data_IF_701263142645
#
_entry.id   IF_701263142645
#
_cell.length_a   1.000
_cell.length_b   1.000
_cell.length_c   1.000
_cell.angle_alpha   90.00
_cell.angle_beta   90.00
_cell.angle_gamma   90.00
#
_symmetry.space_group_name_H-M   'P 1'
#
loop_
_entity.id
_entity.type
_entity.pdbx_description
1 polymer ?
#
# COMPACT_ATOMS: atom_id res chain seq x y z
N UNK A 1 -26.40 0.91 5.59
CA UNK A 1 -25.95 0.35 6.80
C UNK A 1 -24.47 0.57 7.23
N UNK A 2 -24.23 1.35 8.65
CA UNK A 2 -23.15 1.76 9.03
C UNK A 2 -22.59 0.59 9.77
N UNK A 3 -21.30 -0.13 9.36
CA UNK A 3 -20.88 -0.86 9.95
C UNK A 3 -20.03 0.32 11.23
N UNK A 4 -20.72 -0.19 12.54
CA UNK A 4 -20.07 0.32 13.77
C UNK A 4 -19.01 -0.29 13.68
N UNK A 5 -17.87 0.41 13.69
CA UNK A 5 -16.74 -0.12 14.64
C UNK A 5 -17.06 -0.70 16.01
N UNK A 6 -16.34 -1.46 16.48
CA UNK A 6 -16.17 -2.24 17.99
C UNK A 6 -15.34 -1.20 18.72
N UNK A 7 -16.04 -0.42 19.95
CA UNK A 7 -15.93 0.32 21.07
C UNK A 7 -14.93 -0.81 21.80
N UNK A 8 -13.30 -0.38 21.56
CA UNK A 8 -12.84 -0.87 22.50
C UNK A 8 -12.76 -0.26 23.80
N UNK A 9 -13.36 -0.87 24.75
CA UNK A 9 -13.14 -0.51 25.96
C UNK A 9 -11.99 -0.51 26.77
N UNK A 10 -11.33 -0.47 26.96
CA UNK A 10 -10.21 -0.51 28.31
C UNK A 10 -11.55 -0.48 29.39
N UNK A 11 -10.93 -1.29 30.40
CA UNK A 11 -11.66 -1.93 31.99
C UNK A 11 -10.56 -0.29 32.76
N UNK A 12 -11.50 -0.09 32.98
CA UNK A 12 -11.01 1.48 33.88
C UNK A 12 -10.84 3.07 33.27
N UNK A 13 -11.27 2.93 31.77
CA UNK A 13 -11.24 4.15 31.09
C UNK A 13 -12.37 4.74 30.36
N UNK A 14 -13.07 5.68 30.95
CA UNK A 14 -13.94 6.28 30.63
C UNK A 14 -14.19 7.00 29.22
N UNK A 15 -12.76 6.96 29.00
CA UNK A 15 -12.39 7.90 27.57
C UNK A 15 -12.28 6.50 26.10
N UNK A 16 -14.08 6.58 25.64
CA UNK A 16 -13.89 5.72 24.74
C UNK A 16 -12.73 5.86 23.62
N UNK A 17 -11.49 4.82 22.90
CA UNK A 17 -11.07 5.57 21.68
C UNK A 17 -12.05 6.04 20.43
N UNK A 18 -11.71 6.98 20.31
CA UNK A 18 -12.63 7.23 19.01
C UNK A 18 -11.66 6.24 18.12
N UNK A 19 -12.16 4.98 17.69
CA UNK A 19 -11.85 3.83 16.62
C UNK A 19 -11.63 4.68 15.13
N UNK A 20 -10.66 4.77 14.72
CA UNK A 20 -10.68 4.72 12.93
C UNK A 20 -11.91 5.66 12.37
N UNK A 21 -11.89 6.36 11.82
CA UNK A 21 -11.91 7.33 10.62
C UNK A 21 -12.28 6.03 9.39
N UNK A 22 -13.87 6.27 9.17
CA UNK A 22 -13.80 5.70 7.49
C UNK A 22 -14.05 6.64 6.89
N UNK A 23 -13.69 6.80 5.45
CA UNK A 23 -13.60 7.57 4.34
C UNK A 23 -13.94 7.00 3.22
N UNK A 24 -14.60 7.24 2.06
CA UNK A 24 -13.99 7.45 0.40
C UNK A 24 -13.26 8.61 0.38
N UNK A 25 -12.09 7.81 -0.09
CA UNK A 25 -11.65 8.75 -0.47
C UNK A 25 -10.97 7.82 -2.52
N UNK A 26 -10.13 9.27 -3.51
CA UNK A 26 -10.41 9.21 -4.49
C UNK A 26 -9.30 9.23 -5.25
N UNK A 27 -8.05 10.01 -4.14
CA UNK A 27 -6.67 10.68 -4.44
C UNK A 27 -6.09 10.11 -3.05
N UNK A 28 -4.92 9.90 -3.13
CA UNK A 28 -3.62 10.17 -1.78
C UNK A 28 -3.89 11.22 -1.38
N UNK A 29 -3.57 12.58 -2.22
CA UNK A 29 -3.81 13.80 -1.57
C UNK A 29 -5.07 14.06 -0.87
N UNK A 30 -6.17 13.44 -0.82
CA UNK A 30 -6.90 13.20 -0.13
C UNK A 30 -6.87 12.80 1.12
N UNK A 31 -5.98 12.09 1.94
CA UNK A 31 -5.40 11.34 3.10
C UNK A 31 -5.06 12.13 3.70
N UNK A 32 -5.05 12.88 5.02
CA UNK A 32 -4.86 13.58 6.18
C UNK A 32 -2.99 13.29 5.67
N UNK A 33 -2.55 14.16 5.59
CA UNK A 33 -0.98 14.29 6.07
C UNK A 33 -0.36 13.22 7.53
N UNK A 34 -1.26 13.65 8.42
CA UNK A 34 -0.68 12.70 9.93
C UNK A 34 -0.84 11.24 9.37
N UNK A 35 -1.07 10.73 8.39
CA UNK A 35 -1.33 9.19 7.76
C UNK A 35 -0.28 9.16 6.51
N UNK A 36 -0.60 10.12 5.64
CA UNK A 36 0.04 10.04 4.39
C UNK A 36 1.94 10.02 4.29
N UNK A 37 2.18 10.82 5.24
CA UNK A 37 3.45 10.44 6.16
C UNK A 37 4.25 9.23 6.03
N UNK A 38 3.35 8.09 5.83
CA UNK A 38 3.61 6.59 6.14
C UNK A 38 4.03 5.81 4.67
N UNK A 39 3.25 6.54 3.96
CA UNK A 39 3.46 6.13 2.06
C UNK A 39 4.32 7.21 1.43
N UNK A 40 5.24 8.00 2.25
CA UNK A 40 5.94 9.01 1.84
C UNK A 40 7.41 8.54 2.00
N UNK A 41 7.56 7.63 3.55
CA UNK A 41 8.76 7.68 4.49
C UNK A 41 8.81 5.95 3.87
N UNK A 42 9.58 5.19 4.53
CA UNK A 42 10.07 4.01 4.45
C UNK A 42 9.42 3.26 5.29
N UNK A 43 8.46 3.20 5.59
CA UNK A 43 7.67 2.63 6.21
C UNK A 43 6.81 1.13 5.16
N UNK A 44 7.17 -0.08 5.91
CA UNK A 44 7.06 -1.11 5.02
C UNK A 44 5.41 -1.47 5.07
N UNK A 45 5.16 -1.71 4.16
CA UNK A 45 3.34 -1.73 3.89
C UNK A 45 2.87 -3.15 3.77
N UNK A 46 1.66 -3.65 3.99
CA UNK A 46 0.84 -5.19 3.47
C UNK A 46 0.40 -5.00 2.90
N UNK A 47 0.21 -5.79 1.81
CA UNK A 47 -0.50 -5.29 0.30
C UNK A 47 -1.08 -7.05 0.98
N UNK A 48 -2.40 -7.44 0.34
CA UNK A 48 -3.25 -8.05 0.31
C UNK A 48 -3.94 -8.26 -0.94
N UNK A 49 -3.63 -8.79 -1.46
CA UNK A 49 -4.14 -9.59 -2.91
C UNK A 49 -5.25 -11.27 -2.84
N UNK A 50 -6.38 -10.87 -3.66
CA UNK A 50 -7.39 -11.95 -3.57
C UNK A 50 -6.44 -13.33 -4.77
N UNK A 51 -6.48 -14.79 -4.27
CA UNK A 51 -6.34 -15.99 -4.99
C UNK A 51 -6.88 -16.42 -5.26
N UNK A 52 -6.81 -17.02 -6.46
CA UNK A 52 -7.88 -17.78 -7.35
C UNK A 52 -9.00 -18.51 -6.66
N UNK A 53 -8.64 -19.10 -5.27
CA UNK A 53 -9.95 -19.62 -4.29
C UNK A 53 -10.70 -18.51 -3.51
N UNK A 54 -10.56 -17.12 -4.00
CA UNK A 54 -11.09 -16.42 -2.74
C UNK A 54 -10.26 -16.11 -1.29
N UNK A 55 -8.96 -16.82 -1.24
CA UNK A 55 -7.94 -16.65 -0.06
C UNK A 55 -7.15 -15.25 0.05
N UNK A 56 -7.45 -14.36 0.78
CA UNK A 56 -6.09 -13.40 0.43
C UNK A 56 -4.85 -13.62 1.01
N UNK A 57 -3.88 -13.33 -0.58
CA UNK A 57 -2.07 -13.41 -0.08
C UNK A 57 -2.20 -12.03 0.45
N UNK A 58 -1.08 -12.34 1.87
CA UNK A 58 -0.68 -11.20 2.39
C UNK A 58 1.03 -10.75 1.87
N UNK A 59 1.58 -10.13 1.73
CA UNK A 59 2.98 -9.94 1.50
C UNK A 59 3.03 -8.23 1.72
N UNK A 60 4.56 -8.60 2.69
CA UNK A 60 5.36 -6.70 2.78
C UNK A 60 5.69 -6.80 1.60
N UNK A 61 5.61 -5.42 1.28
CA UNK A 61 5.75 -4.11 -0.32
C UNK A 61 6.43 -2.92 0.26
N UNK A 62 6.87 -2.57 -0.86
CA UNK A 62 7.66 -1.10 -0.52
C UNK A 62 6.30 -0.18 -1.72
N UNK A 63 6.60 0.54 -1.11
CA UNK A 63 4.90 1.56 -1.90
C UNK A 63 5.77 2.94 -2.45
N UNK A 64 5.27 3.58 -3.26
CA UNK A 64 5.23 5.09 -2.97
C UNK A 64 3.94 5.42 -3.48
N UNK A 65 3.88 6.92 -3.95
CA UNK A 65 2.30 7.74 -4.33
C UNK A 65 3.00 9.11 -5.51
N UNK A 66 1.75 8.98 -6.20
CA UNK A 66 2.08 9.98 -7.22
C UNK A 66 1.25 11.39 -7.05
N UNK A 67 0.96 11.13 -6.02
CA UNK A 67 -0.38 12.45 -5.35
C UNK A 67 -2.08 12.13 -5.47
N UNK A 68 -1.98 11.01 -6.69
CA UNK A 68 -3.31 10.55 -6.79
C UNK A 68 -3.51 9.08 -6.79
N UNK A 69 -1.90 8.34 -7.09
CA UNK A 69 -2.24 6.72 -7.15
C UNK A 69 -1.34 6.44 -6.15
N UNK A 70 -1.36 5.24 -5.54
CA UNK A 70 -0.34 4.42 -4.85
C UNK A 70 0.42 3.52 -6.32
N UNK A 71 1.99 4.03 -5.70
CA UNK A 71 2.75 3.17 -6.11
C UNK A 71 2.93 1.89 -6.19
N UNK A 72 3.28 0.56 -6.39
CA UNK A 72 4.07 -0.82 -6.26
C UNK A 72 4.30 -1.23 -7.62
N UNK A 73 5.30 -2.26 -6.74
CA UNK A 73 6.34 -2.53 -7.90
C UNK A 73 6.63 -3.90 -7.98
N UNK A 74 6.89 -4.66 -8.39
CA UNK A 74 6.99 -6.16 -8.24
C UNK A 74 7.66 -6.63 -10.07
N UNK A 75 7.92 -7.92 -9.64
CA UNK A 75 8.37 -8.67 -10.85
C UNK A 75 7.17 -9.56 -11.63
N UNK A 76 6.73 -9.61 -12.29
CA UNK A 76 6.26 -10.13 -13.52
C UNK A 76 6.02 -11.60 -13.51
N UNK A 77 4.72 -12.13 -13.04
CA UNK A 77 4.61 -13.42 -13.16
C UNK A 77 4.68 -13.73 -11.41
N UNK A 78 4.70 -13.15 -10.61
CA UNK A 78 4.90 -13.54 -9.27
C UNK A 78 3.61 -13.60 -9.13
N UNK A 79 3.14 -14.55 -7.60
CA UNK A 79 1.26 -14.79 -7.10
C UNK A 79 0.90 -13.33 -7.80
N UNK A 80 1.57 -12.51 -6.70
CA UNK A 80 0.49 -10.83 -6.25
C UNK A 80 0.02 -10.10 -7.51
N UNK A 81 1.50 -10.25 -8.56
CA UNK A 81 0.98 -9.48 -10.10
C UNK A 81 0.09 -10.65 -10.90
N UNK A 82 -0.06 -11.97 -10.52
CA UNK A 82 -1.18 -12.44 -11.56
C UNK A 82 -2.88 -12.50 -11.00
N UNK A 83 -2.51 -12.39 -9.34
CA UNK A 83 -3.51 -11.82 -8.52
C UNK A 83 -4.28 -10.45 -9.03
N UNK A 84 -3.48 -9.16 -8.92
CA UNK A 84 -4.03 -8.14 -9.08
C UNK A 84 -4.47 -8.05 -10.82
N UNK A 85 -3.77 -8.74 -11.48
CA UNK A 85 -4.47 -8.44 -12.91
C UNK A 85 -6.04 -9.40 -12.89
N UNK A 86 -6.06 -10.10 -12.70
CA UNK A 86 -7.20 -11.55 -12.61
C UNK A 86 -8.00 -10.51 -11.63
N UNK A 87 -7.96 -9.98 -10.58
CA UNK A 87 -8.92 -9.61 -9.28
C UNK A 87 -8.26 -8.48 -9.17
N UNK A 88 -8.22 -7.24 -9.49
CA UNK A 88 -7.80 -5.85 -8.91
C UNK A 88 -7.84 -4.70 -8.01
N UNK A 89 -9.01 -6.06 -7.33
CA UNK A 89 -8.89 -5.36 -5.67
C UNK A 89 -8.22 -5.35 -4.91
N UNK A 90 -7.82 -4.75 -4.00
CA UNK A 90 -6.51 -4.80 -3.08
C UNK A 90 -6.61 -3.74 -1.73
N UNK A 91 -6.14 -4.75 -0.27
CA UNK A 91 -5.82 -3.65 0.32
C UNK A 91 -4.36 -3.55 1.29
N UNK A 92 -4.30 -2.33 1.24
CA UNK A 92 -2.78 -1.95 1.81
C UNK A 92 -3.01 -1.66 3.07
N UNK A 93 -2.51 -1.90 3.89
CA UNK A 93 -2.00 -1.33 5.86
C UNK A 93 -0.79 -1.14 5.83
N UNK A 94 -0.43 0.25 6.24
CA UNK A 94 0.67 0.96 6.84
C UNK A 94 0.43 0.96 8.04
N UNK A 95 1.57 0.78 8.74
CA UNK A 95 1.40 1.11 10.85
C UNK A 95 2.56 1.86 10.71
N UNK A 96 2.60 2.63 11.98
CA UNK A 96 3.53 3.11 12.17
C UNK A 96 4.41 2.11 13.06
N UNK A 97 5.85 2.08 12.88
CA UNK A 97 6.82 1.75 13.56
C UNK A 97 7.45 1.43 15.29
N UNK A 98 7.00 2.83 14.91
CA UNK A 98 6.96 3.48 16.41
C UNK A 98 5.87 3.62 17.52
N UNK A 99 4.53 3.33 16.95
CA UNK A 99 3.23 3.52 17.10
C UNK A 99 2.26 2.46 16.96
N UNK A 100 1.70 1.63 17.03
CA UNK A 100 1.32 0.54 16.45
C UNK A 100 0.04 0.82 16.26
N UNK A 101 -0.54 1.61 16.99
CA UNK A 101 -2.09 2.14 17.60
C UNK A 101 -2.06 3.29 16.31
N UNK A 102 -1.09 3.71 15.33
CA UNK A 102 -0.60 4.61 14.50
C UNK A 102 -0.79 4.06 13.14
N UNK A 103 -2.31 4.10 12.68
CA UNK A 103 -1.84 2.99 10.86
C UNK A 103 -3.07 3.54 9.81
N UNK A 104 -3.10 3.05 9.12
CA UNK A 104 -3.69 3.24 7.75
C UNK A 104 -4.51 2.42 6.65
N UNK A 105 -5.40 1.47 6.65
CA UNK A 105 -5.28 0.73 5.93
C UNK A 105 -6.31 1.38 4.53
N UNK A 106 -5.94 1.29 3.24
CA UNK A 106 -6.36 1.53 2.37
C UNK A 106 -6.97 0.56 1.41
N UNK A 107 -8.42 0.40 0.91
CA UNK A 107 -9.02 -0.37 -0.37
C UNK A 107 -8.69 0.46 -1.20
N UNK A 108 -8.09 -0.51 -2.32
CA UNK A 108 -8.25 0.27 -3.63
C UNK A 108 -8.45 -0.33 -4.94
N UNK A 109 -8.47 0.32 -6.17
CA UNK A 109 -8.44 -1.13 -7.32
C UNK A 109 -7.12 -0.49 -8.05
N UNK A 110 -6.45 -1.55 -8.82
CA UNK A 110 -5.34 -1.44 -9.45
C UNK A 110 -6.14 -1.55 -11.06
N UNK A 111 -5.81 0.05 -11.25
CA UNK A 111 -5.95 0.57 -12.74
C UNK A 111 -5.51 0.56 -13.99
N UNK A 112 -4.00 0.13 -13.49
CA UNK A 112 -2.99 0.14 -14.63
C UNK A 112 -1.77 -0.77 -14.18
N UNK A 113 -1.04 -1.26 -14.99
CA UNK A 113 0.26 -1.81 -14.72
C UNK A 113 1.21 -1.07 -15.74
N UNK A 114 2.28 -1.33 -15.95
CA UNK A 114 3.18 -0.61 -16.86
C UNK A 114 4.44 -1.79 -16.64
N UNK A 115 4.91 -2.37 -17.52
CA UNK A 115 5.59 -3.67 -17.62
C UNK A 115 6.89 -2.71 -17.83
N UNK A 116 7.96 -3.22 -17.57
CA UNK A 116 9.43 -2.54 -18.13
C UNK A 116 10.24 -2.54 -19.66
N UNK A 117 9.46 -3.50 -20.08
CA UNK A 117 9.39 -3.77 -22.13
C UNK A 117 8.61 -3.63 -22.48
N UNK A 118 7.71 -2.67 -21.93
CA UNK A 118 6.92 -1.37 -22.80
C UNK A 118 7.75 -0.18 -23.32
N UNK A 119 7.83 0.02 -24.64
CA UNK A 119 8.97 0.61 -25.63
C UNK A 119 8.25 2.21 -25.27
N UNK A 120 7.13 2.82 -24.86
CA UNK A 120 6.68 3.97 -24.55
C UNK A 120 7.14 4.36 -22.80
N UNK A 121 6.93 3.63 -21.71
CA UNK A 121 6.19 4.01 -20.55
C UNK A 121 7.08 2.94 -19.69
N UNK A 122 7.89 1.89 -19.83
CA UNK A 122 8.33 0.73 -19.44
C UNK A 122 9.91 0.97 -17.93
N UNK A 123 10.39 2.37 -18.55
CA UNK A 123 11.08 3.30 -18.16
C UNK A 123 10.46 3.47 -16.24
N UNK A 124 9.38 3.73 -16.63
CA UNK A 124 8.37 4.24 -15.46
C UNK A 124 8.76 3.30 -14.12
N UNK A 125 8.41 1.57 -14.77
CA UNK A 125 8.81 0.06 -13.71
C UNK A 125 10.25 0.65 -13.33
N UNK A 126 11.52 0.91 -13.79
CA UNK A 126 12.47 0.72 -13.52
C UNK A 126 12.93 1.66 -12.21
N UNK A 127 12.37 3.21 -12.88
CA UNK A 127 12.57 4.43 -11.93
C UNK A 127 11.97 4.17 -10.40
N UNK A 128 10.80 3.58 -10.50
CA UNK A 128 9.87 3.59 -9.38
C UNK A 128 10.48 2.49 -8.48
N UNK A 129 10.88 1.51 -9.04
CA UNK A 129 11.86 0.47 -7.84
C UNK A 129 13.08 0.81 -7.68
N UNK A 130 13.77 1.81 -8.88
CA UNK A 130 15.56 2.54 -8.19
C UNK A 130 14.91 3.44 -7.00
N UNK A 131 13.99 3.97 -7.06
CA UNK A 131 13.39 5.02 -6.16
C UNK A 131 13.19 4.29 -5.34
N UNK A 132 12.47 3.62 -4.85
CA UNK A 132 11.93 2.95 -4.41
C UNK A 132 13.04 2.28 -2.78
N UNK A 133 14.11 1.59 -3.63
CA UNK A 133 15.36 1.14 -3.43
C UNK A 133 16.18 2.27 -2.96
N UNK A 134 16.42 3.08 -3.30
CA UNK A 134 17.25 4.22 -2.48
C UNK A 134 16.88 4.38 -1.52
N UNK A 135 14.84 4.82 -1.37
CA UNK A 135 14.17 4.54 -0.29
C UNK A 135 14.44 3.96 1.69
N UNK A 136 14.29 3.16 0.90
CA UNK A 136 13.96 1.85 1.71
C UNK A 136 15.29 1.38 2.34
N UNK A 137 16.05 1.22 1.60
CA UNK A 137 17.74 0.38 1.95
C UNK A 137 18.65 1.38 1.04
N UNK A 138 18.88 2.05 0.66
CA UNK A 138 19.41 3.49 0.60
C UNK A 138 20.75 2.88 -0.69
N UNK A 139 20.16 2.16 -1.81
CA UNK A 139 20.64 1.72 -2.34
C UNK A 139 20.71 2.05 -4.01
N UNK A 140 21.10 2.20 -5.27
CA UNK A 140 20.31 2.56 -6.14
C UNK A 140 21.42 2.47 -7.17
N UNK A 141 21.52 1.05 -8.60
CA UNK A 141 20.14 0.95 -9.09
C UNK A 141 19.73 -0.33 -8.19
N UNK A 142 18.47 -0.60 -8.10
CA UNK A 142 17.60 -1.77 -7.18
C UNK A 142 18.74 -2.82 -7.55
N UNK A 143 19.59 -3.64 -6.24
CA UNK A 143 20.64 -4.58 -6.33
C UNK A 143 20.14 -6.13 -6.11
N UNK A 144 18.73 -6.14 -5.73
CA UNK A 144 18.29 -7.54 -5.69
C UNK A 144 17.38 -8.04 -7.01
N UNK A 145 17.96 -7.43 -7.83
CA UNK A 145 17.53 -8.22 -9.23
C UNK A 145 17.70 -9.96 -9.21
N UNK A 146 16.85 -10.58 -10.38
CA UNK A 146 16.98 -12.00 -10.70
C UNK A 146 18.54 -11.94 -11.75
N UNK A 147 19.41 -12.19 -11.36
CA UNK A 147 20.34 -12.53 -12.20
C UNK A 147 19.94 -13.17 -13.62
N UNK A 148 19.25 -13.84 -13.60
CA UNK A 148 18.50 -15.43 -14.73
C UNK A 148 17.65 -14.03 -15.76
N UNK A 149 17.69 -12.56 -15.27
CA UNK A 149 16.60 -11.76 -15.77
C UNK A 149 15.24 -11.42 -15.28
N UNK A 150 14.47 -10.53 -15.16
CA UNK A 150 13.03 -10.15 -14.85
C UNK A 150 12.71 -8.84 -15.24
N UNK A 151 11.12 -8.92 -15.64
CA UNK A 151 10.84 -7.34 -15.80
C UNK A 151 9.96 -7.16 -14.91
N UNK A 152 10.14 -5.93 -14.16
CA UNK A 152 9.17 -5.44 -13.73
C UNK A 152 8.08 -4.73 -14.05
N UNK A 153 6.88 -4.18 -13.05
CA UNK A 153 5.94 -4.31 -13.25
C UNK A 153 5.80 -3.05 -12.17
N UNK A 154 5.25 -1.78 -12.29
CA UNK A 154 5.10 -0.96 -11.39
C UNK A 154 3.44 -0.98 -11.89
N UNK A 155 2.63 -0.84 -10.66
CA UNK A 155 1.47 -1.20 -10.55
C UNK A 155 0.61 0.14 -9.82
N UNK A 156 -0.45 0.48 -10.65
CA UNK A 156 -0.49 1.90 -10.36
C UNK A 156 -2.40 1.73 -9.99
N UNK A 157 -2.23 1.90 -7.98
CA UNK A 157 -3.80 1.38 -7.30
C UNK A 157 -4.57 2.64 -6.90
N UNK A 158 -5.79 2.61 -7.53
CA UNK A 158 -6.55 3.77 -7.37
C UNK A 158 -6.96 3.81 -5.82
N UNK A 159 -6.91 4.71 -4.94
CA UNK A 159 -7.53 4.43 -3.75
C UNK A 159 -8.89 4.21 -3.84
N UNK A 160 -9.76 3.57 -3.09
CA UNK A 160 -11.51 3.65 -3.03
C UNK A 160 -11.58 4.02 -1.35
N UNK A 161 -11.34 3.50 -0.48
CA UNK A 161 -11.57 3.83 0.82
C UNK A 161 -10.44 3.91 1.64
N UNK A 162 -10.27 4.51 2.99
CA UNK A 162 -9.33 4.29 3.76
C UNK A 162 -9.95 4.27 5.28
N UNK A 163 -9.87 3.49 6.16
CA UNK A 163 -9.78 3.40 7.72
C UNK A 163 -8.64 3.34 8.24
N UNK A 164 -8.49 4.58 9.48
CA UNK A 164 -7.51 4.94 9.86
C UNK A 164 -7.59 5.04 11.70
N UNK A 165 -6.62 4.39 12.44
CA UNK A 165 -6.42 4.71 13.92
C UNK A 165 -5.84 5.93 14.53
N UNK A 166 -6.78 6.25 15.44
CA UNK A 166 -5.80 7.64 15.92
C UNK A 166 -5.75 7.24 17.12
N UNK A 167 -4.61 7.29 17.61
CA UNK A 167 -3.96 7.03 18.69
C UNK A 167 -4.85 7.85 19.75
N UNK A 168 -4.93 7.78 21.27
CA UNK A 168 -5.41 8.59 21.98
C UNK A 168 -4.18 9.91 22.29
N UNK A 169 -4.93 10.98 22.66
CA UNK A 169 -3.95 11.98 23.16
C UNK A 169 -2.89 11.79 23.97
N UNK A 170 -1.49 11.86 24.07
CA UNK A 170 -0.68 11.88 24.89
C UNK A 170 -1.06 12.34 26.46
#
# INVERSE_FOLDING_TARGET
MAIRTADVIMPGNDNAFETGKRGQISSIADLDPSYRWMLEKNVTATLATIKPNGLPQLTPVWLAHDGRYILLNTKKGRLKDRNMRARPDVAILCVNPENPYHWVAINGRVVETIEETDPARGRQATENIDELARRYINTTPYPLRDPKGEVRVLVKVQPTSVMTFVPPPA
#
